data_IF_197794339031
#
_entry.id   IF_197794339031
#
_cell.length_a   1.000
_cell.length_b   1.000
_cell.length_c   1.000
_cell.angle_alpha   90.00
_cell.angle_beta   90.00
_cell.angle_gamma   90.00
#
_symmetry.space_group_name_H-M   'P 1'
#
loop_
_entity.id
_entity.type
_entity.pdbx_description
1 polymer ?
#
# COMPACT_ATOMS: atom_id res chain seq x y z
N UNK A 1 -5.80 -10.97 -0.46
CA UNK A 1 -6.68 -10.47 0.71
C UNK A 1 -7.08 -9.27 0.29
N UNK A 2 -6.58 -8.12 -0.41
CA UNK A 2 -6.64 -7.01 -0.46
C UNK A 2 -7.93 -6.72 -1.31
N UNK A 3 -8.35 -7.73 -2.36
CA UNK A 3 -9.77 -7.74 -2.93
C UNK A 3 -10.58 -7.50 -2.06
N UNK A 4 -10.80 -8.38 -0.60
CA UNK A 4 -11.92 -8.74 0.12
C UNK A 4 -11.57 -7.72 0.88
N UNK A 5 -10.81 -6.69 1.12
CA UNK A 5 -10.63 -5.14 2.01
C UNK A 5 -11.36 -4.36 1.28
N UNK A 6 -11.18 -4.35 0.07
CA UNK A 6 -11.17 -3.11 -0.90
C UNK A 6 -13.05 -3.59 -1.27
N UNK A 7 -13.75 -4.59 -1.63
CA UNK A 7 -15.32 -5.04 -1.58
C UNK A 7 -15.79 -4.49 -0.23
N UNK A 8 -15.23 -5.05 1.00
CA UNK A 8 -15.50 -4.74 2.45
C UNK A 8 -16.19 -3.09 2.08
N UNK A 9 -14.92 -2.42 1.45
CA UNK A 9 -15.34 -1.16 1.91
C UNK A 9 -15.87 -0.59 0.69
N UNK A 10 -16.48 -0.68 -0.35
CA UNK A 10 -17.39 -0.50 -0.97
C UNK A 10 -18.71 -1.15 -0.63
N UNK A 11 -19.00 -2.04 -0.03
CA UNK A 11 -20.42 -2.14 0.49
C UNK A 11 -20.79 -1.38 1.38
N UNK A 12 -19.98 -0.46 2.20
CA UNK A 12 -20.47 0.52 3.41
C UNK A 12 -20.43 1.99 2.28
N UNK A 13 -20.54 1.77 1.28
CA UNK A 13 -21.16 2.80 0.25
C UNK A 13 -23.06 2.88 0.26
N UNK A 14 -23.37 3.24 0.38
CA UNK A 14 -24.88 3.51 0.22
C UNK A 14 -25.52 2.97 -0.65
N UNK A 15 -26.25 2.47 -1.41
CA UNK A 15 -26.54 2.68 -3.01
C UNK A 15 -27.86 3.83 -3.36
N UNK A 16 -28.12 4.72 -2.20
CA UNK A 16 -28.88 5.27 -2.53
C UNK A 16 -28.45 6.79 -2.47
N UNK A 17 -26.68 6.81 -2.43
CA UNK A 17 -26.43 7.54 -3.77
C UNK A 17 -26.11 7.64 -4.88
N UNK A 18 -25.87 6.28 -5.20
CA UNK A 18 -26.05 5.89 -6.70
C UNK A 18 -27.35 5.47 -7.61
N UNK A 19 -28.32 5.47 -6.50
CA UNK A 19 -29.69 5.96 -6.94
C UNK A 19 -30.43 7.35 -7.80
N UNK A 20 -29.57 7.95 -6.52
CA UNK A 20 -29.90 9.42 -6.58
C UNK A 20 -29.41 10.48 -7.74
N UNK A 21 -27.68 9.74 -8.09
CA UNK A 21 -27.23 10.50 -8.97
C UNK A 21 -27.71 9.79 -10.41
N UNK A 22 -28.53 8.41 -10.61
CA UNK A 22 -28.96 7.68 -11.90
C UNK A 22 -30.59 8.39 -11.82
N UNK A 23 -31.15 9.15 -11.05
CA UNK A 23 -32.33 10.09 -10.87
C UNK A 23 -32.04 11.27 -11.57
N UNK A 24 -30.76 12.04 -11.57
CA UNK A 24 -30.09 13.25 -11.78
C UNK A 24 -29.62 12.71 -12.75
N UNK A 25 -29.79 11.70 -13.57
CA UNK A 25 -29.32 11.71 -15.23
C UNK A 25 -27.78 11.20 -15.23
N UNK A 26 -27.35 10.71 -14.13
CA UNK A 26 -25.80 10.07 -14.31
C UNK A 26 -25.49 9.18 -14.91
N UNK A 27 -24.91 8.52 -15.91
CA UNK A 27 -24.49 7.25 -16.30
C UNK A 27 -23.39 6.60 -15.29
N UNK A 28 -23.63 5.27 -15.31
CA UNK A 28 -22.84 4.53 -14.55
C UNK A 28 -21.58 5.00 -14.41
N UNK A 29 -21.08 5.17 -15.56
CA UNK A 29 -19.32 5.71 -15.90
C UNK A 29 -19.13 6.73 -15.25
N UNK A 30 -20.27 7.93 -15.14
CA UNK A 30 -20.11 8.90 -14.42
C UNK A 30 -19.94 8.94 -12.91
N UNK A 31 -20.66 8.15 -12.18
CA UNK A 31 -20.90 7.75 -10.79
C UNK A 31 -19.74 6.68 -10.41
N UNK A 32 -19.10 6.03 -11.28
CA UNK A 32 -17.96 5.62 -10.75
C UNK A 32 -17.03 6.35 -10.50
N UNK A 33 -16.88 7.07 -11.58
CA UNK A 33 -15.06 8.07 -11.96
C UNK A 33 -15.30 9.23 -10.73
N UNK A 34 -16.47 9.70 -11.01
CA UNK A 34 -17.01 11.20 -9.88
C UNK A 34 -17.42 10.90 -8.57
N UNK A 35 -18.12 9.64 -8.37
CA UNK A 35 -18.61 9.63 -6.98
C UNK A 35 -17.90 8.50 -6.01
N UNK A 36 -18.21 7.16 -6.85
CA UNK A 36 -17.56 5.97 -6.16
C UNK A 36 -15.37 6.32 -5.92
N UNK A 37 -15.30 6.50 -7.20
CA UNK A 37 -13.41 6.46 -6.52
C UNK A 37 -13.31 7.81 -5.90
N UNK A 38 -13.54 8.77 -5.56
CA UNK A 38 -13.31 9.67 -5.19
C UNK A 38 -13.74 9.05 -2.95
N UNK A 39 -14.83 8.68 -3.48
CA UNK A 39 -15.05 8.06 -1.81
C UNK A 39 -14.17 7.24 -1.41
N UNK A 40 -13.88 6.21 -2.38
CA UNK A 40 -13.29 5.32 -2.04
C UNK A 40 -11.52 5.47 -1.71
N UNK A 41 -10.85 6.76 -1.96
CA UNK A 41 -9.71 7.71 -1.81
C UNK A 41 -9.20 6.75 -0.47
N UNK A 42 -9.34 6.79 0.36
CA UNK A 42 -9.22 6.32 1.57
C UNK A 42 -8.46 4.92 1.68
N UNK A 43 -9.84 3.67 0.72
CA UNK A 43 -9.27 2.47 0.80
C UNK A 43 -8.15 1.80 -0.51
N UNK A 44 -8.33 2.88 -1.57
CA UNK A 44 -7.01 2.87 -2.75
C UNK A 44 -5.73 3.48 -1.88
N UNK A 45 -5.71 4.09 -0.86
CA UNK A 45 -4.10 4.61 0.11
C UNK A 45 -3.66 3.60 0.78
N UNK A 46 -4.80 2.82 1.00
CA UNK A 46 -4.27 1.37 2.16
C UNK A 46 -4.06 0.35 1.34
N UNK A 47 -4.35 0.24 0.12
CA UNK A 47 -4.11 -0.73 -0.92
C UNK A 47 -2.69 -0.58 -1.43
N UNK A 48 -2.32 0.66 -1.58
CA UNK A 48 -1.28 1.13 -2.11
C UNK A 48 0.12 0.94 -1.22
N UNK A 49 -0.40 1.45 -0.01
CA UNK A 49 0.68 0.95 1.40
C UNK A 49 0.89 0.07 1.37
N UNK A 50 0.00 -1.35 1.61
CA UNK A 50 0.00 -2.48 1.93
C UNK A 50 0.85 -3.52 0.56
N UNK A 51 0.51 -2.89 -1.07
CA UNK A 51 1.12 -3.75 -2.07
C UNK A 51 2.86 -2.72 -2.33
N UNK A 52 2.90 -1.26 -1.76
CA UNK A 52 4.20 -0.99 -1.89
C UNK A 52 5.42 -1.55 -1.00
N UNK A 53 4.67 -1.75 0.40
CA UNK A 53 5.36 -2.76 1.53
C UNK A 53 5.56 -4.24 0.92
N UNK A 54 4.55 -4.67 0.59
CA UNK A 54 5.05 -6.73 0.47
C UNK A 54 5.96 -7.06 -0.44
N UNK A 55 6.59 -6.57 -1.04
CA UNK A 55 8.47 -6.48 -1.89
C UNK A 55 9.12 -6.39 -0.74
N UNK A 56 8.77 -5.72 -0.21
CA UNK A 56 9.68 -4.95 1.09
C UNK A 56 10.50 -6.06 2.16
N UNK A 57 9.31 -6.34 2.49
CA UNK A 57 9.19 -8.12 4.04
C UNK A 57 9.26 -9.38 3.09
N UNK A 58 8.85 -9.89 2.16
CA UNK A 58 9.18 -10.77 1.24
C UNK A 58 10.63 -11.00 0.85
N UNK A 59 11.24 -11.81 1.60
CA UNK A 59 12.91 -11.84 1.48
C UNK A 59 12.31 -13.31 1.11
N UNK A 60 11.64 -15.00 1.62
CA UNK A 60 11.59 -16.00 1.30
C UNK A 60 11.01 -16.15 0.06
N UNK A 61 10.04 -16.02 -0.65
CA UNK A 61 10.15 -16.01 -1.85
C UNK A 61 11.02 -15.58 -2.91
N UNK A 62 11.45 -14.70 -3.05
CA UNK A 62 12.89 -14.22 -3.51
C UNK A 62 13.88 -15.19 -3.03
N UNK A 63 14.24 -15.30 -2.10
CA UNK A 63 15.68 -16.61 -1.86
C UNK A 63 15.24 -17.54 -3.04
N UNK A 64 14.06 -18.04 -2.76
CA UNK A 64 13.35 -19.60 -3.80
C UNK A 64 13.82 -19.41 -4.75
N UNK A 65 13.65 -18.09 -6.03
CA UNK A 65 13.60 -17.91 -6.85
C UNK A 65 14.70 -17.13 -7.45
N UNK A 66 15.62 -16.85 -6.81
CA UNK A 66 16.78 -16.39 -7.10
C UNK A 66 17.80 -16.49 -7.18
N UNK A 67 18.15 -17.83 -5.74
CA UNK A 67 19.37 -19.00 -6.05
C UNK A 67 20.18 -18.16 -5.92
N UNK A 68 21.49 -18.45 -6.98
CA UNK A 68 22.70 -18.16 -7.03
C UNK A 68 22.93 -16.57 -7.68
N UNK A 69 21.95 -16.24 -8.11
CA UNK A 69 22.07 -14.70 -9.29
C UNK A 69 22.52 -13.79 -7.86
N UNK A 70 23.43 -13.13 -7.61
CA UNK A 70 23.55 -12.33 -6.98
C UNK A 70 23.12 -10.62 -7.16
N UNK A 71 23.08 -10.93 -8.74
CA UNK A 71 22.91 -9.21 -9.06
C UNK A 71 21.96 -8.73 -9.38
N UNK A 72 20.64 -10.26 -8.82
CA UNK A 72 19.59 -9.91 -8.91
C UNK A 72 18.58 -9.66 -7.07
N UNK A 73 19.41 -9.71 -6.62
CA UNK A 73 19.33 -9.39 -5.22
C UNK A 73 18.12 -8.65 -4.96
N UNK A 74 16.76 -8.76 -4.31
CA UNK A 74 16.02 -7.81 -3.76
C UNK A 74 16.61 -7.04 -2.99
N UNK A 75 16.51 -6.43 -2.31
CA UNK A 75 16.69 -5.17 -0.74
C UNK A 75 16.57 -6.46 0.57
N UNK A 76 15.18 -7.05 0.61
CA UNK A 76 14.92 -7.42 1.38
C UNK A 76 16.18 -9.03 1.65
N UNK A 77 16.03 -9.83 0.96
CA UNK A 77 17.07 -10.86 0.41
C UNK A 77 18.61 -10.67 0.81
N UNK A 78 19.14 -8.99 0.15
CA UNK A 78 20.73 -8.75 0.24
C UNK A 78 21.01 -8.44 1.70
N UNK A 79 19.59 -7.73 2.61
CA UNK A 79 19.88 -7.47 3.95
C UNK A 79 19.76 -8.68 4.79
N UNK A 80 18.88 -9.75 3.96
CA UNK A 80 18.78 -11.33 4.97
C UNK A 80 20.35 -11.83 5.11
N UNK A 81 20.71 -11.83 3.99
CA UNK A 81 21.90 -11.99 3.83
C UNK A 81 22.92 -11.88 4.63
N UNK A 82 23.23 -10.62 5.07
CA UNK A 82 23.85 -10.23 5.98
C UNK A 82 23.96 -10.35 6.95
N UNK A 83 22.76 -11.18 7.84
CA UNK A 83 22.65 -11.75 8.77
C UNK A 83 22.82 -12.62 8.87
N UNK A 84 23.07 -13.38 8.17
CA UNK A 84 23.99 -14.82 8.04
C UNK A 84 24.70 -15.23 9.71
N UNK A 85 24.64 -16.03 9.96
CA UNK A 85 25.94 -16.19 11.07
C UNK A 85 27.22 -16.23 10.62
N UNK A 86 27.89 -16.44 9.54
CA UNK A 86 29.72 -15.94 9.17
C UNK A 86 29.54 -14.17 9.11
N UNK A 87 28.60 -14.00 9.14
CA UNK A 87 28.53 -12.42 8.36
C UNK A 87 27.97 -11.72 9.71
N UNK A 88 27.52 -11.70 10.31
CA UNK A 88 26.61 -10.91 10.96
C UNK A 88 27.66 -9.91 11.65
N UNK A 89 29.13 -10.49 12.38
CA UNK A 89 30.06 -9.72 12.76
C UNK A 89 30.78 -8.29 12.29
N UNK A 90 31.05 -8.61 11.05
CA UNK A 90 31.76 -7.81 9.76
C UNK A 90 30.39 -6.79 9.49
N UNK A 91 29.31 -7.51 9.11
CA UNK A 91 27.87 -6.74 8.06
C UNK A 91 26.86 -6.11 9.11
N UNK A 92 26.69 -6.10 10.04
CA UNK A 92 25.68 -5.74 11.65
C UNK A 92 25.43 -4.10 11.21
N UNK A 93 26.72 -3.45 11.20
CA UNK A 93 26.69 -1.92 10.93
C UNK A 93 26.28 -1.64 9.46
N UNK A 94 26.51 -2.54 8.97
CA UNK A 94 26.12 -2.29 7.16
C UNK A 94 24.77 -2.15 7.03
N UNK A 95 24.01 -3.60 7.57
CA UNK A 95 22.52 -3.67 7.82
C UNK A 95 21.75 -2.89 8.49
N UNK A 96 22.30 -2.59 9.74
CA UNK A 96 21.79 -0.83 10.30
C UNK A 96 21.44 0.33 9.04
N UNK A 97 22.82 0.64 8.33
CA UNK A 97 23.08 1.71 7.69
C UNK A 97 22.14 1.39 6.30
N UNK A 98 21.93 0.02 5.88
CA UNK A 98 20.81 -0.11 5.28
C UNK A 98 19.83 -0.32 5.45
N UNK A 99 19.02 -0.68 6.62
CA UNK A 99 17.58 -0.44 7.11
C UNK A 99 17.09 0.79 7.38
N UNK A 100 18.14 1.69 7.60
CA UNK A 100 17.77 3.41 7.69
C UNK A 100 17.25 3.85 5.81
N UNK A 101 18.35 3.30 5.11
CA UNK A 101 18.05 3.48 3.71
C UNK A 101 16.59 3.28 3.05
N UNK A 102 16.07 2.13 3.45
CA UNK A 102 15.24 1.67 3.53
C UNK A 102 13.93 2.20 3.96
N UNK A 103 14.23 2.28 5.22
CA UNK A 103 12.83 3.69 5.95
C UNK A 103 12.40 4.50 5.19
N UNK A 104 13.70 5.46 4.73
CA UNK A 104 13.30 6.52 3.69
C UNK A 104 11.80 6.59 2.93
N UNK A 105 11.97 5.56 1.53
CA UNK A 105 11.48 5.89 0.83
C UNK A 105 9.96 5.41 1.14
N UNK A 106 9.72 4.13 2.19
CA UNK A 106 8.23 4.02 2.81
C UNK A 106 8.07 5.04 3.53
N UNK A 107 8.84 5.98 4.44
CA UNK A 107 8.12 7.11 5.28
C UNK A 107 7.81 8.02 4.20
N UNK A 108 8.80 8.76 3.48
CA UNK A 108 8.20 9.55 2.22
C UNK A 108 6.85 8.91 1.52
N UNK A 109 6.64 7.63 1.39
CA UNK A 109 5.27 7.25 0.68
C UNK A 109 4.20 7.82 1.74
N UNK A 110 4.35 7.18 2.96
CA UNK A 110 3.44 6.97 4.35
C UNK A 110 3.09 8.90 4.39
N UNK A 111 3.75 9.87 4.11
CA UNK A 111 3.64 11.20 4.82
C UNK A 111 2.93 11.97 3.58
N UNK A 112 3.20 11.45 1.95
CA UNK A 112 2.29 11.67 0.63
C UNK A 112 1.20 11.03 1.16
N UNK A 113 0.89 10.24 1.37
CA UNK A 113 -0.30 9.61 1.51
C UNK A 113 -1.34 9.80 2.91
N UNK A 114 -0.74 10.08 3.78
CA UNK A 114 -1.30 10.96 4.97
C UNK A 114 -2.43 12.01 4.75
N UNK A 115 -1.93 12.84 3.64
CA UNK A 115 -3.06 13.98 2.97
C UNK A 115 -4.49 13.17 2.62
N UNK A 116 -4.04 11.89 1.97
CA UNK A 116 -5.73 11.67 1.89
C UNK A 116 -6.25 10.82 2.63
N UNK A 117 -6.04 10.20 3.40
CA UNK A 117 -6.20 9.36 4.50
C UNK A 117 -6.84 10.68 5.88
N UNK A 118 -6.57 11.41 5.98
CA UNK A 118 -7.13 12.73 6.77
C UNK A 118 -8.48 13.34 5.83
N UNK A 119 -8.41 13.00 4.74
CA UNK A 119 -9.28 14.10 4.09
C UNK A 119 -10.47 12.91 3.76
N UNK A 120 -10.34 11.52 3.81
CA UNK A 120 -11.55 10.42 3.35
C UNK A 120 -12.08 10.27 5.11
N UNK A 121 -11.62 10.47 5.95
CA UNK A 121 -12.07 10.43 7.29
C UNK A 121 -12.77 11.74 8.16
N UNK A 122 -12.32 12.79 7.57
CA UNK A 122 -12.95 14.18 7.47
C UNK A 122 -14.33 14.36 6.77
N UNK A 123 -13.95 14.36 5.34
CA UNK A 123 -14.91 14.56 4.58
C UNK A 123 -16.09 13.30 4.31
N UNK A 124 -16.57 12.39 5.68
CA UNK A 124 -17.87 11.71 5.66
C UNK A 124 -18.09 12.32 6.92
N UNK A 125 -17.98 12.75 7.96
CA UNK A 125 -18.25 13.67 8.45
C UNK A 125 -19.30 14.83 8.37
N UNK A 126 -19.04 15.81 7.53
CA UNK A 126 -20.01 16.61 7.53
C UNK A 126 -20.42 16.48 6.28
N UNK A 127 -21.67 16.12 6.70
CA UNK A 127 -23.25 15.98 6.27
C UNK A 127 -24.14 15.27 6.82
N UNK A 128 -24.35 15.75 7.94
CA UNK A 128 -25.54 16.03 8.67
C UNK A 128 -26.13 16.81 8.46
#
# INVERSE_FOLDING_TARGET
MGYYISKGFFDTIPKAIDESAIIDGATRNDIFWKITLPLSKPIIVYTVLTSFLAPWVDFIFVSFIMRDNYNNYTVALGLFEMLKRENIYQYFTRFCAAAVLIAIPITILFIFMQKYYVTGVTGGSVKG
#
